data_IF_701330925537
#
_entry.id   IF_701330925537
#
_cell.length_a   1.000
_cell.length_b   1.000
_cell.length_c   1.000
_cell.angle_alpha   90.00
_cell.angle_beta   90.00
_cell.angle_gamma   90.00
#
_symmetry.space_group_name_H-M   'P 1'
#
loop_
_entity.id
_entity.type
_entity.pdbx_description
1 polymer ?
#
# COMPACT_ATOMS: atom_id res chain seq x y z
N UNK A 1 3.21 -15.14 5.89
CA UNK A 1 2.84 -14.31 5.71
C UNK A 1 2.08 -13.01 6.64
N UNK A 2 2.08 -12.13 6.13
CA UNK A 2 1.28 -11.16 7.10
C UNK A 2 -0.62 -11.41 6.72
N UNK A 3 -0.62 -11.80 5.08
CA UNK A 3 -1.99 -12.48 4.66
C UNK A 3 -1.80 -13.86 3.94
N UNK A 4 -2.65 -14.66 5.31
CA UNK A 4 -2.89 -15.80 5.02
C UNK A 4 -3.81 -16.53 5.28
N UNK A 5 -4.26 -17.60 4.94
CA UNK A 5 -5.12 -18.72 5.12
C UNK A 5 -5.44 -19.22 6.32
N UNK A 6 -6.68 -18.59 7.18
CA UNK A 6 -7.25 -19.72 8.49
C UNK A 6 -8.39 -20.13 8.18
N UNK A 7 -8.60 -20.99 8.76
CA UNK A 7 -10.18 -22.12 8.61
C UNK A 7 -10.48 -22.27 9.63
N UNK A 8 -9.70 -23.01 10.56
CA UNK A 8 -10.14 -23.60 11.94
C UNK A 8 -10.19 -21.77 13.17
N UNK A 9 -11.34 -22.26 14.29
CA UNK A 9 -10.76 -21.30 15.34
C UNK A 9 -9.49 -21.36 16.12
N UNK A 10 -8.67 -22.24 15.74
CA UNK A 10 -7.01 -22.41 16.44
C UNK A 10 -6.55 -21.60 15.40
N UNK A 11 -6.35 -21.61 13.91
CA UNK A 11 -5.41 -21.04 12.95
C UNK A 11 -5.81 -19.59 12.87
N UNK A 12 -7.43 -19.34 13.63
CA UNK A 12 -7.49 -18.06 13.43
C UNK A 12 -6.66 -17.11 14.62
N UNK A 13 -6.76 -17.70 15.61
CA UNK A 13 -6.09 -17.35 16.83
C UNK A 13 -4.80 -17.05 16.99
N UNK A 14 -4.13 -18.07 16.12
CA UNK A 14 -2.49 -18.12 15.55
C UNK A 14 -2.19 -16.92 15.05
N UNK A 15 -3.30 -16.18 13.92
CA UNK A 15 -3.08 -15.50 13.16
C UNK A 15 -3.16 -13.70 14.25
N UNK A 16 -3.20 -13.95 15.63
CA UNK A 16 -3.28 -12.98 16.06
C UNK A 16 -1.42 -12.84 17.02
N UNK A 17 -0.68 -12.66 15.90
CA UNK A 17 0.71 -13.05 16.38
C UNK A 17 1.43 -11.46 15.75
N UNK A 18 2.89 -11.59 16.42
CA UNK A 18 3.94 -10.59 16.09
C UNK A 18 4.14 -10.06 15.00
N UNK A 19 3.95 -11.22 14.07
CA UNK A 19 3.96 -10.64 12.65
C UNK A 19 2.20 -9.75 11.97
N UNK A 20 1.47 -9.98 12.38
CA UNK A 20 0.24 -9.96 11.89
C UNK A 20 0.63 -7.97 12.50
N UNK A 21 0.79 -7.56 13.93
CA UNK A 21 0.92 -7.01 14.44
C UNK A 21 1.83 -6.01 14.05
N UNK A 22 3.32 -6.46 14.22
CA UNK A 22 4.69 -5.53 13.90
C UNK A 22 5.11 -5.11 12.69
N UNK A 23 5.08 -6.50 12.15
CA UNK A 23 5.72 -6.33 10.58
C UNK A 23 4.05 -5.39 9.77
N UNK A 24 2.83 -5.44 10.27
CA UNK A 24 1.76 -4.82 9.41
C UNK A 24 2.20 -3.46 10.02
N UNK A 25 2.41 -3.35 10.91
CA UNK A 25 2.50 -1.82 11.22
C UNK A 25 4.13 -1.08 11.00
N UNK A 26 5.43 -1.83 10.77
CA UNK A 26 6.35 -1.17 9.96
C UNK A 26 6.08 -1.12 8.60
N UNK A 27 5.67 -2.13 8.07
CA UNK A 27 5.28 -1.79 6.57
C UNK A 27 4.19 -0.77 6.03
N UNK A 28 3.48 -0.43 6.70
CA UNK A 28 2.92 0.87 7.04
C UNK A 28 3.38 1.88 7.04
N UNK A 29 4.05 2.31 8.49
CA UNK A 29 5.15 2.96 8.10
C UNK A 29 5.96 3.21 7.05
N UNK A 30 6.65 2.34 6.77
CA UNK A 30 7.60 2.44 5.37
C UNK A 30 6.80 3.10 4.13
N UNK A 31 5.45 2.18 3.85
CA UNK A 31 4.47 3.05 3.20
C UNK A 31 4.02 4.72 3.25
N UNK A 32 3.95 5.19 4.36
CA UNK A 32 4.01 6.58 4.77
C UNK A 32 4.68 7.17 4.07
N UNK A 33 6.27 7.06 4.24
CA UNK A 33 7.36 7.24 3.71
C UNK A 33 7.77 7.23 2.47
N UNK A 34 7.16 6.35 2.00
CA UNK A 34 7.20 6.06 0.55
C UNK A 34 6.37 7.20 -0.58
N UNK A 35 4.85 7.31 0.44
CA UNK A 35 3.71 7.96 -0.18
C UNK A 35 3.97 9.42 -0.20
N UNK A 36 4.60 10.07 0.89
CA UNK A 36 4.63 11.01 2.00
C UNK A 36 2.90 11.08 2.40
N UNK A 37 3.02 11.90 4.05
CA UNK A 37 2.26 12.00 4.76
C UNK A 37 0.77 12.19 4.33
N UNK A 38 0.62 13.43 3.68
CA UNK A 38 -0.64 13.97 3.40
C UNK A 38 -1.29 12.97 2.11
N UNK A 39 -0.50 11.94 1.30
CA UNK A 39 -1.07 11.53 0.14
C UNK A 39 -1.79 9.79 1.18
N UNK A 40 -0.87 9.68 2.00
CA UNK A 40 -1.04 8.44 3.03
C UNK A 40 -2.26 8.68 3.43
N UNK A 41 -2.54 9.49 4.19
CA UNK A 41 -3.69 10.03 4.92
C UNK A 41 -4.91 10.26 4.13
N UNK A 42 -4.96 10.75 2.89
CA UNK A 42 -6.23 10.93 1.87
C UNK A 42 -6.33 9.69 1.49
N UNK A 43 -5.49 8.68 1.19
CA UNK A 43 -5.65 7.56 0.99
C UNK A 43 -6.48 6.51 2.05
N UNK A 44 -6.09 6.68 3.15
CA UNK A 44 -6.68 5.97 4.46
C UNK A 44 -8.03 6.50 4.62
N UNK A 45 -8.14 7.72 4.39
CA UNK A 45 -9.43 8.02 4.64
C UNK A 45 -10.52 7.91 3.74
N UNK A 46 -9.86 7.71 2.41
CA UNK A 46 -10.57 7.53 1.24
C UNK A 46 -11.33 5.98 1.60
N UNK A 47 -10.44 4.96 1.83
CA UNK A 47 -10.34 3.54 2.42
C UNK A 47 -11.52 3.45 3.04
N UNK A 48 -11.62 4.30 4.27
CA UNK A 48 -12.53 4.11 5.34
C UNK A 48 -13.72 4.45 5.30
N UNK A 49 -14.43 5.34 4.35
CA UNK A 49 -15.51 6.22 3.35
C UNK A 49 -15.77 4.90 2.57
N UNK A 50 -15.07 4.59 1.76
CA UNK A 50 -15.34 3.48 0.83
C UNK A 50 -16.04 1.99 1.52
N UNK A 51 -15.20 1.55 1.81
CA UNK A 51 -15.74 0.04 2.58
C UNK A 51 -16.35 0.71 4.67
N UNK A 52 -17.18 2.01 4.67
CA UNK A 52 -17.92 1.58 5.58
C UNK A 52 -18.79 1.24 5.67
N UNK A 53 -19.30 0.23 7.21
CA UNK A 53 -20.31 -0.32 7.23
C UNK A 53 -20.00 -1.94 6.12
N UNK A 54 -19.12 -1.99 5.95
CA UNK A 54 -18.69 -3.23 4.91
C UNK A 54 -17.43 -4.26 5.46
N UNK A 55 -16.66 -4.77 4.33
CA UNK A 55 -16.05 -5.72 4.53
C UNK A 55 -15.00 -5.36 3.58
N UNK A 56 -13.34 -5.87 3.69
CA UNK A 56 -12.80 -5.15 2.79
C UNK A 56 -11.28 -6.24 3.06
N UNK A 57 -10.95 -6.69 1.55
CA UNK A 57 -9.60 -7.79 1.82
C UNK A 57 -8.02 -7.10 1.35
N UNK A 58 -6.91 -7.35 1.49
CA UNK A 58 -5.68 -7.23 1.10
C UNK A 58 -5.57 -5.79 0.03
N UNK A 59 -5.87 -6.26 -0.64
CA UNK A 59 -6.17 -5.81 -2.23
C UNK A 59 -6.55 -4.60 -2.25
N UNK A 60 -7.85 -4.60 -1.48
CA UNK A 60 -8.74 -2.79 -1.46
C UNK A 60 -8.12 -2.01 -0.47
N UNK A 61 -7.02 -2.08 0.25
CA UNK A 61 -6.41 -1.32 1.12
C UNK A 61 -5.32 -0.62 -0.37
N UNK A 62 -4.44 -1.11 -0.78
CA UNK A 62 -4.06 -1.15 -1.84
C UNK A 62 -4.18 -0.22 -2.59
N UNK A 63 -5.30 -0.66 -3.51
CA UNK A 63 -6.51 -0.24 -4.47
C UNK A 63 -6.62 1.53 -3.76
N UNK A 64 -6.62 1.69 -2.99
CA UNK A 64 -7.48 3.01 -2.44
C UNK A 64 -5.82 3.86 -2.28
N UNK A 65 -4.94 3.16 -1.75
CA UNK A 65 -4.05 3.84 -1.83
C UNK A 65 -2.96 4.64 -3.04
N UNK A 66 -3.24 3.38 -3.60
CA UNK A 66 -2.86 3.63 -5.34
C UNK A 66 -3.26 5.02 -5.88
N UNK A 67 -4.79 4.57 -5.61
CA UNK A 67 -5.86 5.88 -6.22
C UNK A 67 -5.78 6.85 -5.50
N UNK A 68 -4.65 7.84 -5.13
CA UNK A 68 -4.87 9.11 -4.33
C UNK A 68 -4.75 10.36 -5.32
N UNK A 69 -5.60 10.64 -5.47
CA UNK A 69 -6.34 12.04 -6.39
C UNK A 69 -5.83 12.81 -5.59
N UNK A 70 -5.02 14.28 -5.34
CA UNK A 70 -4.48 15.46 -5.38
C UNK A 70 -5.08 16.20 -4.89
N UNK A 71 -6.51 16.09 -5.19
CA UNK A 71 -7.79 17.23 -5.16
C UNK A 71 -8.19 17.20 -4.00
N UNK A 72 -8.70 18.36 -3.21
CA UNK A 72 -9.17 18.69 -2.25
C UNK A 72 -10.47 17.88 -1.97
N UNK A 73 -10.97 17.47 -0.70
CA UNK A 73 -12.14 16.55 -0.43
C UNK A 73 -13.48 17.63 -0.20
N UNK A 74 -13.11 19.18 -0.60
CA UNK A 74 -14.45 19.87 -0.67
C UNK A 74 -15.49 20.01 -1.90
N UNK A 75 -14.82 19.15 -2.71
CA UNK A 75 -15.97 19.02 -4.14
C UNK A 75 -16.89 17.72 -4.26
N UNK A 76 -16.66 16.79 -4.08
CA UNK A 76 -17.73 15.69 -3.48
C UNK A 76 -16.99 14.94 -4.95
N UNK A 77 -16.17 15.68 -5.85
CA UNK A 77 -15.89 14.76 -7.14
C UNK A 77 -14.73 13.15 -6.63
N UNK A 78 -15.21 12.27 -6.61
CA UNK A 78 -14.35 11.17 -6.80
C UNK A 78 -13.60 11.40 -8.71
N UNK A 79 -12.84 10.84 -8.34
CA UNK A 79 -11.74 11.10 -9.57
C UNK A 79 -12.43 10.47 -10.82
N UNK A 80 -13.48 9.68 -10.80
CA UNK A 80 -14.12 9.16 -12.10
C UNK A 80 -15.07 10.19 -12.93
N UNK A 81 -14.95 11.46 -12.53
CA UNK A 81 -15.25 12.50 -13.26
C UNK A 81 -14.75 13.55 -14.24
N UNK A 82 -14.66 13.04 -15.51
CA UNK A 82 -14.46 14.20 -16.83
C UNK A 82 -12.90 14.36 -17.23
N UNK A 83 -12.62 13.18 -18.12
CA UNK A 83 -11.91 13.61 -19.56
C UNK A 83 -11.06 14.67 -19.78
N UNK A 84 -10.02 14.69 -18.63
CA UNK A 84 -8.40 15.52 -19.32
C UNK A 84 -7.10 14.76 -19.06
N UNK A 85 -7.21 13.64 -19.74
CA UNK A 85 -5.74 12.44 -20.38
C UNK A 85 -4.79 13.76 -20.65
N UNK A 86 -3.90 14.37 -19.76
CA UNK A 86 -2.97 15.10 -19.72
C UNK A 86 -1.77 14.00 -19.89
N UNK A 87 -0.25 14.14 -20.17
CA UNK A 87 0.36 13.59 -20.11
C UNK A 87 1.01 13.03 -19.21
N UNK A 88 0.44 13.57 -17.73
CA UNK A 88 0.79 13.77 -16.25
C UNK A 88 -0.38 12.28 -15.64
N UNK A 89 -1.34 11.94 -16.50
CA UNK A 89 -2.11 10.85 -15.92
C UNK A 89 -1.61 9.21 -16.01
N UNK A 90 -0.94 9.33 -17.27
CA UNK A 90 -0.31 7.83 -17.57
C UNK A 90 1.04 7.20 -16.53
N UNK A 91 1.60 8.54 -16.09
CA UNK A 91 2.70 8.21 -15.29
C UNK A 91 2.19 8.50 -13.53
N UNK A 92 1.17 8.71 -13.49
CA UNK A 92 0.44 8.40 -12.17
C UNK A 92 -0.66 6.99 -12.44
N UNK A 93 -0.83 6.26 -13.65
CA UNK A 93 -1.51 5.07 -13.42
C UNK A 93 -0.26 3.99 -13.60
N UNK A 94 1.04 4.54 -13.58
CA UNK A 94 2.06 3.67 -13.59
C UNK A 94 2.67 3.52 -12.45
N UNK A 95 2.74 4.62 -11.90
CA UNK A 95 2.99 4.89 -10.53
C UNK A 95 2.23 3.93 -9.23
N UNK A 96 0.66 3.96 -9.55
CA UNK A 96 -0.48 3.55 -8.98
C UNK A 96 -0.46 1.99 -9.27
N UNK A 97 0.09 1.11 -10.51
CA UNK A 97 0.04 -0.04 -10.85
C UNK A 97 1.00 -0.85 -9.43
N UNK A 98 2.53 0.42 -10.04
CA UNK A 98 3.74 -0.41 -9.19
C UNK A 98 3.16 -1.11 -7.36
N UNK A 99 2.41 0.54 -6.58
CA UNK A 99 2.10 0.25 -5.55
C UNK A 99 1.61 -1.14 -4.86
N UNK A 100 0.60 -1.04 -5.81
CA UNK A 100 -0.04 -2.59 -6.00
C UNK A 100 0.82 -3.38 -5.56
N UNK A 101 1.17 -4.37 -6.56
CA UNK A 101 2.32 -4.98 -7.35
C UNK A 101 3.64 -5.08 -5.58
N UNK A 102 3.99 -4.34 -6.01
CA UNK A 102 5.24 -3.64 -4.44
C UNK A 102 4.72 -4.21 -2.93
N UNK A 103 3.81 -3.36 -2.62
CA UNK A 103 2.73 -3.81 -1.49
C UNK A 103 2.43 -5.29 -1.35
N UNK A 104 1.87 -5.98 -2.03
CA UNK A 104 2.05 -7.53 -2.23
C UNK A 104 2.81 -8.13 -2.08
N UNK A 105 3.99 -7.88 -2.75
CA UNK A 105 5.07 -8.63 -2.01
C UNK A 105 5.35 -8.56 -0.72
N UNK A 106 5.18 -7.68 0.16
CA UNK A 106 5.71 -7.53 1.32
C UNK A 106 4.63 -8.12 2.45
N UNK A 107 3.33 -8.45 1.93
CA UNK A 107 2.03 -8.89 2.50
C UNK A 107 2.28 -10.37 2.49
N UNK A 108 2.92 -10.58 1.01
CA UNK A 108 2.16 -12.40 1.17
C UNK A 108 3.43 -12.96 0.83
N UNK A 109 4.76 -12.34 1.45
CA UNK A 109 5.79 -13.22 1.46
C UNK A 109 6.14 -13.40 2.76
N UNK A 110 6.88 -14.30 3.24
CA UNK A 110 7.22 -14.30 4.56
C UNK A 110 9.05 -13.86 4.92
N UNK A 111 9.49 -13.19 5.83
CA UNK A 111 10.69 -12.68 5.69
C UNK A 111 10.89 -11.52 5.76
N UNK A 112 11.97 -10.32 6.05
CA UNK A 112 12.23 -9.38 5.78
C UNK A 112 13.67 -9.54 4.68
N UNK A 113 13.84 -8.65 3.24
CA UNK A 113 14.86 -8.40 2.68
C UNK A 113 16.13 -8.00 3.03
N UNK A 114 17.83 -8.50 2.93
CA UNK A 114 18.87 -7.94 3.36
C UNK A 114 19.65 -6.96 1.90
N UNK A 115 19.57 -6.03 1.76
CA UNK A 115 19.74 -5.60 0.94
C UNK A 115 21.47 -5.00 1.12
N UNK A 116 22.32 -5.87 0.58
CA UNK A 116 23.97 -5.31 0.30
C UNK A 116 24.16 -4.74 -0.44
N UNK A 117 24.90 -3.48 0.13
CA UNK A 117 25.52 -2.39 -0.75
C UNK A 117 26.90 -2.43 -0.76
N UNK A 118 27.22 -2.38 -2.35
CA UNK A 118 29.21 -2.79 -2.28
C UNK A 118 29.31 -1.18 -2.90
N UNK A 119 30.38 -0.91 -2.71
CA UNK A 119 31.40 0.56 -2.98
C UNK A 119 31.90 0.34 -3.50
N UNK A 120 32.55 0.40 -5.12
CA UNK A 120 33.79 0.42 -5.40
C UNK A 120 34.20 2.13 -6.37
N UNK A 121 34.66 2.42 -5.46
CA UNK A 121 35.32 3.88 -6.07
C UNK A 121 34.06 5.00 -5.34
N UNK A 122 32.92 5.65 -6.55
CA UNK A 122 31.93 6.30 -7.19
C UNK A 122 30.81 5.16 -7.58
N UNK A 123 31.32 4.09 -7.62
CA UNK A 123 29.89 3.45 -8.26
C UNK A 123 29.59 2.60 -6.62
N UNK A 124 28.04 2.83 -6.41
CA UNK A 124 27.17 1.86 -5.73
C UNK A 124 26.19 0.51 -6.19
N UNK A 125 26.67 -0.37 -6.29
CA UNK A 125 25.84 -1.61 -6.46
C UNK A 125 25.25 -1.96 -5.16
N UNK A 126 24.05 -2.62 -5.71
CA UNK A 126 23.25 -3.29 -4.47
C UNK A 126 22.80 -4.75 -5.64
N UNK A 127 23.22 -5.59 -4.35
CA UNK A 127 22.84 -7.70 -4.98
C UNK A 127 21.74 -7.65 -4.58
#
# INVERSE_FOLDING_TARGET
>A
PISNQAETPTQIAEMFDSVSYNKGACILNMLKDFLNEEKFRKGIIHYLKTFSYGNAKNDDLWNSLSNNCLGDFTSGEFCYSDSKMTSNTLAFREESMELKEMMGTWTLQKGIPLVVITREGRSLRLQ
#
